data_IF_880746988203
#
_entry.id   IF_880746988203
#
_cell.length_a   1.000
_cell.length_b   1.000
_cell.length_c   1.000
_cell.angle_alpha   90.00
_cell.angle_beta   90.00
_cell.angle_gamma   90.00
#
_symmetry.space_group_name_H-M   'P 1'
#
loop_
_entity.id
_entity.type
_entity.pdbx_description
1 polymer ?
#
# COMPACT_ATOMS: atom_id res chain seq x y z
N UNK A 1 12.60 -19.00 -15.83
CA UNK A 1 13.07 -18.83 -14.10
C UNK A 1 14.15 -18.47 -13.18
N UNK A 2 15.22 -19.08 -13.29
CA UNK A 2 16.43 -18.87 -12.87
C UNK A 2 17.09 -17.72 -13.67
N UNK A 3 17.03 -17.84 -14.99
CA UNK A 3 17.51 -16.63 -16.17
C UNK A 3 16.84 -15.05 -15.61
N UNK A 4 15.85 -15.77 -15.66
CA UNK A 4 14.57 -13.81 -15.36
C UNK A 4 14.94 -13.83 -14.32
N UNK A 5 15.26 -14.15 -12.89
CA UNK A 5 15.27 -12.85 -12.11
C UNK A 5 16.52 -12.66 -12.35
N UNK A 6 17.55 -13.11 -12.88
CA UNK A 6 19.22 -12.32 -12.78
C UNK A 6 19.21 -11.26 -13.68
N UNK A 7 17.08 -11.07 -14.96
CA UNK A 7 17.41 -9.77 -15.24
C UNK A 7 16.28 -8.63 -14.67
N UNK A 8 15.92 -9.15 -13.25
CA UNK A 8 15.83 -8.10 -12.47
C UNK A 8 16.31 -7.60 -11.58
N UNK A 9 17.68 -8.61 -11.12
CA UNK A 9 18.65 -8.34 -10.38
C UNK A 9 19.89 -7.15 -10.81
N UNK A 10 19.56 -7.50 -12.42
CA UNK A 10 20.47 -6.27 -13.77
C UNK A 10 19.81 -5.29 -13.66
N UNK A 11 18.60 -4.99 -13.56
CA UNK A 11 17.10 -3.71 -13.65
C UNK A 11 17.66 -3.01 -12.42
N UNK A 12 18.25 -3.58 -11.54
CA UNK A 12 18.11 -3.28 -10.07
C UNK A 12 19.67 -2.79 -9.57
N UNK A 13 20.40 -3.30 -10.41
CA UNK A 13 22.07 -3.34 -10.33
C UNK A 13 22.44 -1.53 -11.24
N UNK A 14 21.53 -1.51 -12.55
CA UNK A 14 21.56 -0.29 -13.36
C UNK A 14 20.77 1.24 -12.58
N UNK A 15 19.81 0.60 -11.94
CA UNK A 15 18.90 1.97 -11.30
C UNK A 15 20.37 1.99 -9.70
N UNK A 16 20.83 1.16 -9.31
CA UNK A 16 22.05 1.28 -8.71
C UNK A 16 23.35 2.17 -9.10
N UNK A 17 23.98 2.00 -10.35
CA UNK A 17 24.35 2.24 -10.54
C UNK A 17 24.39 3.58 -11.12
N UNK A 18 23.38 3.80 -11.82
CA UNK A 18 22.82 5.00 -11.95
C UNK A 18 22.83 6.45 -10.96
N UNK A 19 22.45 5.45 -9.99
CA UNK A 19 22.21 6.70 -8.23
C UNK A 19 23.13 6.94 -7.76
N UNK A 20 24.21 5.52 -7.76
CA UNK A 20 25.67 5.79 -6.81
C UNK A 20 26.45 6.43 -7.46
N UNK A 21 26.63 6.69 -9.26
CA UNK A 21 27.50 7.67 -9.28
C UNK A 21 28.80 6.69 -9.89
N UNK A 22 28.91 5.21 -10.56
CA UNK A 22 30.51 4.93 -10.58
C UNK A 22 30.92 5.28 -11.66
N UNK A 23 31.32 6.51 -11.09
CA UNK A 23 33.12 7.15 -11.44
C UNK A 23 34.20 6.31 -10.49
N UNK A 24 34.99 5.31 -10.91
CA UNK A 24 35.72 4.24 -10.15
C UNK A 24 36.65 5.20 -9.51
N UNK A 25 37.15 5.05 -8.32
CA UNK A 25 38.07 4.76 -7.27
C UNK A 25 37.78 4.10 -5.78
N UNK A 26 38.95 3.73 -5.22
CA UNK A 26 38.86 2.68 -4.04
C UNK A 26 37.54 3.06 -2.81
N UNK A 27 37.33 4.28 -3.09
CA UNK A 27 36.33 4.65 -1.96
C UNK A 27 34.78 4.38 -2.38
N UNK A 28 34.57 3.65 -3.59
CA UNK A 28 33.37 3.03 -3.94
C UNK A 28 33.27 1.48 -3.55
N UNK A 29 34.40 1.07 -3.52
CA UNK A 29 34.05 -0.28 -2.85
C UNK A 29 33.61 -0.24 -1.30
N UNK A 30 34.39 0.56 -0.65
CA UNK A 30 33.64 0.55 0.70
C UNK A 30 32.28 1.07 0.74
N UNK A 31 32.07 2.02 -0.17
CA UNK A 31 30.89 2.89 -0.21
C UNK A 31 29.63 1.77 -0.22
N UNK A 32 30.18 0.40 -1.20
CA UNK A 32 29.02 -0.69 -1.80
C UNK A 32 28.60 -1.52 -0.88
N UNK A 33 29.84 -1.86 -0.20
CA UNK A 33 29.92 -2.74 0.97
C UNK A 33 29.07 -2.18 2.54
N UNK A 34 29.24 -1.26 2.05
CA UNK A 34 28.49 0.03 3.29
C UNK A 34 26.66 -0.67 2.72
N UNK A 35 26.51 -0.16 1.77
CA UNK A 35 25.54 -0.29 0.84
C UNK A 35 24.58 -1.94 0.85
N UNK A 36 25.68 -2.63 0.56
CA UNK A 36 24.91 -3.90 0.67
C UNK A 36 25.06 -4.22 2.36
N UNK A 37 25.90 -3.73 3.17
CA UNK A 37 25.27 -3.87 4.49
C UNK A 37 23.90 -3.46 4.92
N UNK A 38 23.45 -1.98 4.89
CA UNK A 38 22.23 -1.86 4.79
C UNK A 38 21.70 -2.00 4.35
N UNK A 39 21.41 -2.85 2.97
CA UNK A 39 20.09 -3.32 2.20
C UNK A 39 20.39 -4.70 2.82
N UNK A 40 20.76 -5.54 4.02
CA UNK A 40 20.62 -6.65 4.71
C UNK A 40 20.03 -6.43 5.94
N UNK A 41 21.17 -6.01 6.80
CA UNK A 41 21.00 -5.39 8.10
C UNK A 41 19.49 -4.48 8.66
N UNK A 42 18.66 -4.58 9.39
CA UNK A 42 17.96 -4.11 9.86
C UNK A 42 18.44 -2.54 10.89
N UNK A 43 17.80 -1.47 10.52
CA UNK A 43 17.92 -0.22 11.04
C UNK A 43 18.51 0.08 12.49
N UNK A 44 18.14 -1.22 13.02
CA UNK A 44 18.19 -1.01 14.68
C UNK A 44 19.69 -0.84 15.20
N UNK A 45 20.71 -1.50 14.29
CA UNK A 45 22.32 -1.79 14.51
C UNK A 45 22.79 0.14 13.94
N UNK A 46 21.78 0.89 13.73
CA UNK A 46 22.31 2.22 13.94
C UNK A 46 21.65 3.18 14.32
N UNK A 47 21.05 2.77 15.42
CA UNK A 47 19.97 3.24 16.46
C UNK A 47 20.60 3.22 17.52
N UNK A 48 22.02 2.55 17.78
CA UNK A 48 22.94 2.88 18.60
C UNK A 48 23.04 3.61 19.60
N UNK A 49 22.56 4.22 20.83
CA UNK A 49 22.46 5.45 21.68
C UNK A 49 21.52 6.52 21.40
N UNK A 50 21.06 6.30 20.10
CA UNK A 50 19.52 6.81 19.93
C UNK A 50 18.41 7.01 21.18
N UNK A 51 18.07 7.80 21.84
CA UNK A 51 16.88 7.93 23.12
C UNK A 51 15.70 7.49 22.13
N UNK A 52 14.83 6.78 23.51
CA UNK A 52 13.77 6.05 23.39
C UNK A 52 12.58 6.30 22.68
N UNK A 53 12.55 8.13 22.53
CA UNK A 53 11.42 8.78 21.99
C UNK A 53 11.87 9.29 20.78
N UNK A 54 13.15 9.13 20.01
CA UNK A 54 13.57 9.30 19.09
C UNK A 54 13.32 7.97 17.83
N UNK A 55 13.70 6.69 18.80
CA UNK A 55 13.57 5.50 18.19
C UNK A 55 11.99 5.00 17.61
N UNK A 56 10.83 5.66 18.89
CA UNK A 56 9.42 5.80 18.71
C UNK A 56 9.02 6.26 17.57
N UNK A 57 9.62 7.49 17.54
CA UNK A 57 9.26 8.37 16.31
C UNK A 57 10.25 7.94 15.22
N UNK A 58 11.45 7.56 14.84
CA UNK A 58 11.79 6.68 13.81
C UNK A 58 10.53 5.34 13.46
N UNK A 59 10.55 4.54 14.19
CA UNK A 59 9.54 3.21 14.28
C UNK A 59 8.50 3.70 13.71
N UNK A 60 8.01 4.90 14.29
CA UNK A 60 5.99 5.25 13.86
C UNK A 60 6.22 5.41 11.84
N UNK A 61 7.40 5.87 11.67
CA UNK A 61 7.40 7.19 10.14
C UNK A 61 7.85 5.64 9.22
N UNK A 62 8.69 4.59 9.81
CA UNK A 62 9.07 3.43 9.23
C UNK A 62 7.85 2.54 9.03
N UNK A 63 6.46 2.91 10.08
CA UNK A 63 5.70 1.71 9.99
C UNK A 63 4.34 2.34 8.75
N UNK A 64 4.47 3.34 9.07
CA UNK A 64 3.80 4.09 7.59
C UNK A 64 4.44 3.83 5.96
N UNK A 65 5.79 4.04 6.04
CA UNK A 65 6.43 3.85 4.94
C UNK A 65 6.70 2.80 4.41
N UNK A 66 7.38 1.79 5.55
CA UNK A 66 7.86 0.66 5.45
C UNK A 66 7.32 -1.02 5.88
N UNK A 67 5.76 -0.61 6.51
CA UNK A 67 4.87 -1.41 7.45
C UNK A 67 5.62 -2.47 7.95
N UNK A 68 6.74 -1.71 9.17
CA UNK A 68 7.31 -2.63 10.07
C UNK A 68 8.25 -1.31 10.29
N UNK A 69 8.63 -2.00 11.87
CA UNK A 69 9.66 -0.92 12.41
C UNK A 69 11.06 -1.26 12.14
N UNK A 70 12.06 -0.30 12.95
CA UNK A 70 13.76 -0.04 12.74
C UNK A 70 14.19 -1.95 13.47
N UNK A 71 13.25 -2.44 13.88
CA UNK A 71 14.05 -3.58 14.30
C UNK A 71 13.82 -4.91 13.16
N UNK A 72 13.24 -4.36 12.59
CA UNK A 72 13.15 -5.62 11.00
C UNK A 72 13.39 -4.94 9.69
N UNK A 73 13.13 -3.73 9.49
CA UNK A 73 13.32 -2.42 8.51
C UNK A 73 14.68 -2.77 7.87
N UNK A 74 15.16 -2.91 6.38
CA UNK A 74 16.42 -2.82 6.44
C UNK A 74 16.84 -1.30 6.09
N UNK A 75 18.34 -1.28 6.65
CA UNK A 75 18.45 0.19 6.63
C UNK A 75 18.74 0.93 5.74
N UNK A 76 18.66 0.49 4.09
CA UNK A 76 18.37 1.18 3.03
C UNK A 76 17.33 1.45 2.62
N UNK A 77 16.21 0.76 2.91
CA UNK A 77 14.99 1.35 2.51
C UNK A 77 15.04 1.99 3.42
N UNK A 78 15.08 1.98 4.45
CA UNK A 78 14.44 2.80 5.84
C UNK A 78 14.87 4.07 5.60
N UNK A 79 16.30 4.53 5.04
CA UNK A 79 16.78 5.85 4.50
C UNK A 79 16.27 6.56 3.74
N UNK A 80 15.32 5.85 2.35
CA UNK A 80 14.28 6.06 1.70
C UNK A 80 13.38 6.66 2.32
N UNK A 81 12.83 5.40 3.10
CA UNK A 81 11.33 5.75 3.77
C UNK A 81 11.32 6.68 4.76
N UNK A 82 12.17 7.54 5.24
CA UNK A 82 12.59 8.44 6.62
C UNK A 82 12.88 9.67 5.56
N UNK A 83 13.32 9.84 4.59
CA UNK A 83 13.40 10.91 3.36
C UNK A 83 12.31 11.28 3.06
N UNK A 84 11.37 10.64 3.07
CA UNK A 84 9.71 10.78 2.14
C UNK A 84 9.08 11.94 3.09
N UNK A 85 9.62 12.05 4.47
CA UNK A 85 8.74 13.32 5.16
C UNK A 85 9.44 14.60 4.92
N UNK A 86 10.43 14.40 4.78
CA UNK A 86 11.24 15.32 4.80
C UNK A 86 11.12 16.26 3.28
N UNK A 87 11.37 15.20 2.01
CA UNK A 87 10.71 15.65 0.72
C UNK A 87 9.36 16.19 0.63
N UNK A 88 8.01 16.31 1.68
CA UNK A 88 7.10 17.19 1.63
C UNK A 88 5.88 16.30 1.52
N UNK A 89 4.66 16.32 1.62
CA UNK A 89 3.39 16.12 1.49
C UNK A 89 2.77 16.73 0.56
N UNK A 90 1.99 16.39 -0.63
CA UNK A 90 1.14 16.82 -1.90
C UNK A 90 -0.54 16.57 -1.41
N UNK A 91 -0.62 17.31 -1.58
CA UNK A 91 -2.55 17.21 -1.86
C UNK A 91 -2.93 17.44 -3.23
N UNK A 92 -3.70 16.21 -4.07
CA UNK A 92 -4.07 16.26 -5.71
C UNK A 92 -5.14 16.82 -4.94
N UNK A 93 -5.84 17.78 -6.03
CA UNK A 93 -7.04 18.20 -6.45
C UNK A 93 -8.46 17.22 -6.65
N UNK A 94 -9.39 17.23 -5.95
CA UNK A 94 -10.61 15.42 -5.41
C UNK A 94 -10.25 14.54 -5.29
N UNK A 95 -8.61 15.28 -4.03
CA UNK A 95 -7.82 14.06 -3.35
C UNK A 95 -7.64 12.57 -4.81
N UNK A 96 -7.11 11.37 -3.64
CA UNK A 96 -6.74 10.21 -4.53
C UNK A 96 -7.69 9.60 -5.40
N UNK A 97 -8.77 10.08 -5.19
CA UNK A 97 -9.97 9.60 -6.11
C UNK A 97 -10.18 10.24 -7.33
N UNK A 98 -9.46 11.77 -7.39
CA UNK A 98 -9.45 13.03 -8.50
C UNK A 98 -7.88 12.42 -9.39
N UNK A 99 -6.80 11.93 -9.25
CA UNK A 99 -6.12 11.23 -9.87
C UNK A 99 -6.56 9.97 -10.29
N UNK A 100 -7.58 8.80 -10.02
CA UNK A 100 -8.28 7.79 -10.68
C UNK A 100 -8.74 8.23 -11.54
N UNK A 101 -9.85 9.16 -11.26
CA UNK A 101 -10.86 9.75 -12.76
C UNK A 101 -10.05 10.66 -13.70
N UNK A 102 -9.05 11.01 -13.78
CA UNK A 102 -8.11 11.76 -14.64
C UNK A 102 -7.40 10.27 -15.27
N UNK A 103 -6.97 9.46 -14.79
CA UNK A 103 -6.30 8.41 -15.34
C UNK A 103 -7.22 7.58 -16.40
N UNK A 104 -8.50 7.84 -15.50
CA UNK A 104 -9.66 6.88 -16.89
C UNK A 104 -10.01 7.55 -17.63
N UNK A 105 -10.11 9.61 -17.39
CA UNK A 105 -10.32 10.09 -18.63
C UNK A 105 -9.17 9.91 -19.83
N UNK A 106 -8.09 10.19 -19.47
CA UNK A 106 -6.70 9.90 -20.26
C UNK A 106 -7.27 8.40 -20.90
N UNK A 107 -7.58 7.16 -20.55
CA UNK A 107 -7.43 6.63 -21.23
C UNK A 107 -8.67 5.99 -22.00
N UNK A 108 -9.37 6.94 -21.82
CA UNK A 108 -10.74 7.18 -22.93
C UNK A 108 -10.28 8.27 -24.25
N UNK A 109 -9.16 8.73 -23.88
CA UNK A 109 -8.95 9.82 -24.76
C UNK A 109 -7.95 9.15 -25.95
N UNK A 110 -7.02 8.04 -25.16
CA UNK A 110 -6.71 6.86 -26.12
C UNK A 110 -7.37 6.02 -26.72
N UNK A 111 -8.71 6.21 -26.69
CA UNK A 111 -9.55 5.68 -27.02
C UNK A 111 -9.67 4.04 -26.25
N UNK A 112 -9.09 3.81 -25.61
CA UNK A 112 -9.16 2.65 -24.48
C UNK A 112 -10.66 2.41 -24.12
N UNK A 113 -10.95 1.45 -23.83
CA UNK A 113 -12.21 0.67 -22.79
C UNK A 113 -12.28 1.01 -21.75
N UNK A 114 -12.46 1.35 -21.30
CA UNK A 114 -12.86 1.26 -19.29
C UNK A 114 -14.41 0.76 -18.97
N UNK A 115 -14.42 -0.53 -18.57
CA UNK A 115 -15.34 -1.82 -18.51
C UNK A 115 -15.88 -1.51 -16.90
N UNK A 116 -16.84 -0.96 -16.35
CA UNK A 116 -16.98 -1.09 -14.96
C UNK A 116 -17.97 -1.86 -14.99
N UNK A 117 -18.55 -2.57 -13.52
CA UNK A 117 -19.27 -3.73 -13.22
C UNK A 117 -19.54 -4.89 -13.91
N UNK A 118 -17.91 -5.19 -14.29
CA UNK A 118 -17.28 -6.57 -14.76
C UNK A 118 -16.67 -7.24 -14.02
N UNK A 119 -17.19 -7.60 -13.08
CA UNK A 119 -16.01 -8.62 -12.05
C UNK A 119 -15.71 -9.55 -12.90
N UNK A 120 -14.57 -9.73 -13.15
CA UNK A 120 -13.82 -11.42 -13.45
C UNK A 120 -13.82 -12.06 -12.46
N UNK A 121 -14.34 -13.26 -13.20
CA UNK A 121 -14.26 -14.94 -12.08
C UNK A 121 -13.57 -15.60 -12.59
N UNK A 122 -12.91 -16.29 -13.85
CA UNK A 122 -12.23 -17.05 -14.38
C UNK A 122 -11.04 -16.03 -15.54
N UNK A 123 -9.63 -16.59 -15.71
CA UNK A 123 -8.94 -16.80 -16.70
C UNK A 123 -9.03 -17.72 -17.38
N UNK A 124 -8.65 -17.28 -18.83
CA UNK A 124 -9.66 -18.36 -19.72
C UNK A 124 -8.07 -19.19 -20.33
N UNK A 125 -7.78 -20.08 -19.79
CA UNK A 125 -6.60 -20.94 -20.26
C UNK A 125 -6.73 -22.02 -21.52
N UNK A 126 -5.42 -22.43 -22.57
CA UNK A 126 -6.04 -23.17 -23.66
C UNK A 126 -5.15 -24.00 -23.27
N UNK A 127 -4.17 -24.62 -22.04
CA UNK A 127 -2.93 -25.82 -21.99
C UNK A 127 -1.91 -25.19 -22.54
N UNK A 128 -1.41 -23.80 -22.87
CA UNK A 128 -0.21 -23.40 -23.38
C UNK A 128 -0.71 -21.98 -22.55
N UNK A 129 -1.06 -21.40 -22.56
CA UNK A 129 -1.30 -19.56 -22.28
C UNK A 129 -2.43 -19.05 -21.67
N UNK A 130 -2.52 -17.87 -20.82
CA UNK A 130 -3.69 -17.36 -20.68
C UNK A 130 -4.15 -16.60 -22.27
N UNK A 131 -5.65 -16.65 -22.24
CA UNK A 131 -5.76 -16.10 -23.61
C UNK A 131 -6.93 -14.79 -23.55
N UNK A 132 -7.57 -15.00 -21.93
CA UNK A 132 -8.62 -14.04 -22.13
C UNK A 132 -9.16 -14.28 -20.46
N UNK A 133 -10.55 -13.92 -20.34
CA UNK A 133 -10.80 -13.72 -19.19
C UNK A 133 -12.77 -13.71 -19.55
N UNK A 134 -13.62 -14.22 -18.26
CA UNK A 134 -14.66 -14.41 -18.13
C UNK A 134 -15.38 -13.69 -17.15
N UNK A 135 -16.22 -13.04 -16.82
CA UNK A 135 -16.92 -12.67 -15.70
C UNK A 135 -17.72 -13.29 -15.25
N UNK A 136 -18.48 -12.65 -13.79
CA UNK A 136 -19.49 -13.33 -13.21
C UNK A 136 -20.92 -13.46 -13.79
N UNK A 137 -20.60 -12.51 -14.77
CA UNK A 137 -22.24 -12.52 -15.83
C UNK A 137 -22.19 -13.46 -17.21
N UNK A 138 -20.80 -14.26 -17.42
CA UNK A 138 -20.89 -15.09 -18.16
C UNK A 138 -20.05 -14.17 -19.32
N UNK A 139 -19.72 -13.04 -19.61
CA UNK A 139 -19.24 -12.19 -20.65
C UNK A 139 -17.59 -12.61 -20.70
N UNK A 140 -17.16 -12.87 -22.35
CA UNK A 140 -15.83 -13.45 -22.18
C UNK A 140 -15.40 -12.40 -23.19
N UNK A 141 -14.04 -11.90 -22.72
CA UNK A 141 -13.28 -11.26 -23.40
C UNK A 141 -12.08 -12.11 -24.05
N UNK A 142 -11.83 -12.19 -25.01
CA UNK A 142 -9.91 -12.16 -25.72
C UNK A 142 -9.25 -11.60 -25.45
N UNK A 143 -8.09 -11.55 -24.85
CA UNK A 143 -6.61 -11.17 -24.84
C UNK A 143 -5.70 -11.71 -25.51
N UNK A 144 -4.41 -10.58 -26.10
CA UNK A 144 -3.26 -11.69 -26.19
C UNK A 144 -2.00 -11.43 -25.01
N UNK A 145 -2.53 -10.47 -23.99
CA UNK A 145 -2.33 -10.11 -22.90
C UNK A 145 -2.70 -9.66 -21.66
N UNK A 146 -3.11 -10.58 -20.79
CA UNK A 146 -3.63 -10.24 -19.70
C UNK A 146 -2.85 -9.40 -18.24
N UNK A 147 -3.61 -8.28 -17.31
CA UNK A 147 -2.25 -7.85 -17.14
C UNK A 147 -3.32 -7.49 -15.10
N UNK A 148 -3.26 -8.11 -14.74
CA UNK A 148 -4.11 -8.24 -12.99
C UNK A 148 -3.25 -7.29 -12.07
N UNK A 149 -4.03 -6.50 -11.64
CA UNK A 149 -3.93 -5.61 -10.44
C UNK A 149 -4.23 -5.87 -9.69
N UNK A 150 -4.03 -7.01 -9.00
CA UNK A 150 -4.72 -7.71 -8.17
C UNK A 150 -3.65 -8.51 -7.29
N UNK A 151 -4.04 -8.73 -5.66
CA UNK A 151 -2.92 -8.97 -4.88
C UNK A 151 -2.74 -10.44 -5.49
N UNK A 152 -1.84 -11.24 -4.74
CA UNK A 152 -1.23 -12.72 -4.89
C UNK A 152 -2.49 -13.30 -4.68
N UNK A 153 -2.76 -13.30 -3.23
CA UNK A 153 -3.99 -14.28 -3.27
C UNK A 153 -5.33 -14.15 -4.51
N UNK A 154 -5.59 -13.05 -4.56
CA UNK A 154 -6.96 -13.08 -5.84
C UNK A 154 -6.35 -13.54 -7.26
N UNK A 155 -4.79 -13.38 -7.72
CA UNK A 155 -4.74 -13.74 -8.59
C UNK A 155 -4.67 -15.45 -8.59
N UNK A 156 -3.98 -15.97 -7.45
CA UNK A 156 -4.00 -17.22 -7.65
C UNK A 156 -5.21 -18.16 -7.55
N UNK A 157 -6.34 -17.52 -6.92
CA UNK A 157 -7.88 -18.26 -6.63
C UNK A 157 -8.20 -17.76 -8.36
N UNK A 158 -7.93 -16.96 -9.43
CA UNK A 158 -8.32 -16.84 -10.54
C UNK A 158 -7.61 -18.12 -11.64
N UNK A 159 -6.29 -18.47 -11.39
CA UNK A 159 -5.67 -19.53 -11.99
C UNK A 159 -5.42 -21.06 -11.46
N UNK A 160 -6.43 -21.14 -10.39
CA UNK A 160 -6.75 -22.63 -10.05
C UNK A 160 -7.00 -23.45 -11.13
N UNK A 161 -7.88 -23.14 -12.01
CA UNK A 161 -8.26 -23.60 -12.90
C UNK A 161 -7.13 -24.65 -14.08
N UNK A 162 -5.84 -23.86 -13.68
CA UNK A 162 -4.98 -23.93 -15.12
C UNK A 162 -4.05 -25.00 -14.31
N UNK A 163 -3.03 -25.41 -15.34
CA UNK A 163 -2.29 -26.72 -15.17
C UNK A 163 -0.72 -25.61 -15.06
N UNK A 164 -1.01 -24.86 -14.72
CA UNK A 164 0.01 -23.60 -13.91
C UNK A 164 0.04 -23.20 -12.68
N UNK A 165 -0.89 -24.39 -11.87
CA UNK A 165 -1.35 -24.10 -10.60
C UNK A 165 -0.03 -23.76 -9.70
N UNK A 166 -0.23 -22.67 -9.12
CA UNK A 166 0.55 -22.04 -8.61
C UNK A 166 0.71 -21.88 -6.70
N UNK A 167 1.62 -23.25 -6.75
CA UNK A 167 1.86 -23.73 -5.87
C UNK A 167 2.82 -22.61 -4.99
N UNK A 168 3.54 -22.08 -5.59
CA UNK A 168 4.82 -20.61 -5.60
C UNK A 168 3.52 -19.20 -5.27
N UNK A 169 2.57 -19.18 -5.42
CA UNK A 169 1.73 -17.93 -5.04
C UNK A 169 1.20 -17.95 -4.38
N UNK A 170 1.14 -17.57 -2.89
CA UNK A 170 0.92 -17.32 -1.41
C UNK A 170 -0.72 -17.02 -1.63
N UNK A 171 -1.69 -17.60 -1.56
CA UNK A 171 -2.92 -17.95 -1.01
C UNK A 171 -3.40 -16.72 -0.21
N UNK A 172 -2.60 -16.31 0.76
CA UNK A 172 -2.64 -15.67 2.00
C UNK A 172 -1.93 -14.65 2.27
N UNK A 173 -2.17 -13.50 2.59
CA UNK A 173 -1.21 -12.78 2.82
C UNK A 173 -0.20 -13.15 3.89
N UNK A 174 1.00 -12.31 4.46
CA UNK A 174 1.67 -13.14 4.52
C UNK A 174 1.46 -12.91 6.68
N UNK A 175 1.93 -13.25 7.39
CA UNK A 175 1.46 -13.07 9.08
C UNK A 175 1.92 -11.81 9.48
N UNK A 176 3.13 -11.36 8.97
CA UNK A 176 3.30 -9.95 9.24
C UNK A 176 2.92 -8.88 8.81
N UNK A 177 1.73 -9.25 7.81
CA UNK A 177 1.30 -8.16 7.11
C UNK A 177 0.07 -7.70 7.76
N UNK A 178 -0.48 -6.41 7.27
CA UNK A 178 -1.17 -5.27 8.05
C UNK A 178 -2.63 -5.07 7.76
N UNK A 179 -3.23 -5.02 8.37
CA UNK A 179 -4.91 -4.47 8.25
C UNK A 179 -4.86 -2.93 8.11
N UNK A 180 -5.63 -1.79 8.23
CA UNK A 180 -6.03 -0.78 8.36
C UNK A 180 -7.52 -0.44 9.31
N UNK A 181 -7.49 0.06 9.92
CA UNK A 181 -8.44 0.34 10.90
C UNK A 181 -8.77 2.38 10.75
N UNK A 182 -9.95 2.23 9.99
CA UNK A 182 -9.83 4.03 9.30
C UNK A 182 -10.97 4.48 10.01
N UNK A 183 -11.00 6.00 11.27
CA UNK A 183 -12.53 6.69 11.33
C UNK A 183 -12.20 7.91 10.09
N UNK A 184 -13.46 8.10 9.36
CA UNK A 184 -13.62 9.00 8.74
C UNK A 184 -14.42 10.01 9.24
N UNK A 185 -14.44 11.38 9.43
CA UNK A 185 -14.99 12.54 10.30
C UNK A 185 -15.13 13.76 9.25
N UNK A 186 -16.16 14.43 9.66
CA UNK A 186 -16.49 15.47 9.00
C UNK A 186 -16.84 16.74 10.24
N UNK A 187 -15.96 17.63 10.78
CA UNK A 187 -16.08 18.43 10.94
C UNK A 187 -16.31 19.64 10.99
N UNK A 188 -16.72 21.04 11.57
CA UNK A 188 -16.41 22.34 11.24
C UNK A 188 -15.36 22.78 10.78
N UNK A 189 -14.99 23.45 10.29
CA UNK A 189 -13.65 24.40 9.85
C UNK A 189 -13.10 24.61 11.26
N UNK A 190 -13.75 25.25 11.94
CA UNK A 190 -13.34 26.58 13.01
C UNK A 190 -12.83 25.20 13.76
N UNK A 191 -13.27 23.91 14.04
CA UNK A 191 -12.37 22.91 15.00
C UNK A 191 -10.85 22.53 14.87
N UNK A 192 -10.55 23.22 13.78
CA UNK A 192 -9.09 22.59 12.82
C UNK A 192 -8.11 23.94 12.89
N UNK A 193 -8.82 25.02 12.27
CA UNK A 193 -8.23 26.45 12.15
C UNK A 193 -6.78 26.11 12.58
N UNK A 194 -6.69 25.92 13.95
CA UNK A 194 -5.82 26.61 14.80
C UNK A 194 -4.72 25.21 14.60
N UNK A 195 -4.63 24.31 13.63
CA UNK A 195 -3.34 23.28 13.24
C UNK A 195 -2.69 23.48 12.36
N UNK A 196 -1.31 23.49 12.57
CA UNK A 196 -0.36 23.61 11.87
C UNK A 196 -0.33 23.16 10.93
N UNK A 197 -0.22 22.44 9.41
CA UNK A 197 -0.48 21.33 8.56
C UNK A 197 -1.44 20.53 8.36
N UNK A 198 -1.47 20.11 7.79
CA UNK A 198 -2.75 19.28 7.24
C UNK A 198 -2.60 17.82 7.32
N UNK A 199 -1.63 17.30 8.32
CA UNK A 199 -1.11 15.63 8.43
C UNK A 199 -0.25 16.11 9.75
N UNK A 200 -1.12 14.85 10.47
CA UNK A 200 -0.31 14.84 12.31
C UNK A 200 -0.27 13.37 12.15
N UNK A 201 0.60 13.12 12.74
CA UNK A 201 1.29 11.64 13.67
C UNK A 201 1.21 11.85 15.04
N UNK A 202 0.12 11.05 15.45
CA UNK A 202 -0.20 10.62 17.01
C UNK A 202 0.27 9.89 17.56
N UNK A 203 1.49 9.41 18.21
CA UNK A 203 2.38 8.88 18.85
C UNK A 203 2.05 8.48 20.14
N UNK A 204 0.95 7.63 20.71
CA UNK A 204 0.69 7.84 21.89
C UNK A 204 0.89 6.77 22.71
N UNK A 205 1.64 5.33 22.64
CA UNK A 205 1.91 4.40 23.57
C UNK A 205 2.38 3.36 21.91
N UNK A 206 3.11 2.17 23.52
CA UNK A 206 3.69 0.94 22.37
C UNK A 206 2.66 -0.13 22.39
N UNK A 207 2.45 -0.97 21.73
CA UNK A 207 3.31 -1.27 20.75
C UNK A 207 2.42 -0.36 19.62
N UNK A 208 3.37 -0.09 18.35
CA UNK A 208 2.35 1.08 17.38
C UNK A 208 1.53 -0.16 16.88
N UNK A 209 0.45 0.84 16.26
CA UNK A 209 -1.10 0.00 15.72
C UNK A 209 -2.19 0.29 16.62
N UNK A 210 -2.89 -0.30 16.37
CA UNK A 210 -4.24 -0.47 16.90
C UNK A 210 -4.91 0.92 18.31
N UNK A 211 -4.57 2.03 17.32
CA UNK A 211 -4.84 3.40 18.09
C UNK A 211 -4.15 3.87 18.94
N UNK A 212 -2.58 2.96 19.19
CA UNK A 212 -1.59 3.48 20.15
C UNK A 212 -0.95 4.47 18.70
N UNK A 213 -0.83 4.22 17.70
CA UNK A 213 -0.42 5.90 16.59
C UNK A 213 -1.12 5.71 15.25
N UNK A 214 -1.35 6.79 15.21
CA UNK A 214 -2.26 6.96 14.00
C UNK A 214 -1.96 8.03 12.91
N UNK A 215 -2.13 8.42 12.05
CA UNK A 215 -2.25 8.84 11.40
C UNK A 215 -2.97 10.00 10.84
N UNK A 216 -3.45 11.17 10.67
CA UNK A 216 -4.21 12.08 10.74
C UNK A 216 -4.30 12.98 9.66
N UNK A 217 -4.94 12.99 8.49
CA UNK A 217 -4.79 13.71 7.32
C UNK A 217 -6.38 14.89 7.29
N UNK A 218 -6.64 15.96 6.83
CA UNK A 218 -7.27 16.97 7.21
C UNK A 218 -7.31 17.49 5.49
N UNK A 219 -8.36 17.30 4.87
CA UNK A 219 -8.84 17.72 3.61
C UNK A 219 -8.49 19.41 3.62
N UNK A 220 -7.93 20.04 2.52
CA UNK A 220 -7.34 21.34 2.28
C UNK A 220 -8.41 21.86 1.79
N UNK A 221 -8.00 22.99 2.62
CA UNK A 221 -9.63 24.41 2.40
C UNK A 221 -9.39 24.72 1.03
N UNK A 222 -8.79 24.74 -0.18
CA UNK A 222 -8.85 25.11 -0.68
C UNK A 222 -9.72 24.24 -2.17
N UNK A 223 -10.06 22.64 -1.73
CA UNK A 223 -10.57 21.69 -1.84
C UNK A 223 -12.31 21.43 -1.77
N UNK A 224 -12.63 22.43 -2.70
CA UNK A 224 -14.25 22.40 -1.77
C UNK A 224 -14.90 21.05 -2.28
N UNK A 225 -14.20 20.13 -2.90
CA UNK A 225 -14.49 18.88 -3.54
C UNK A 225 -15.10 17.81 -2.00
N UNK A 226 -14.04 18.00 -1.46
CA UNK A 226 -13.41 16.87 -0.21
C UNK A 226 -14.38 17.07 1.06
N UNK A 227 -15.49 18.74 1.29
CA UNK A 227 -16.51 18.63 2.36
C UNK A 227 -17.45 19.75 1.77
N UNK A 228 -18.42 19.64 2.46
CA UNK A 228 -19.70 20.56 2.27
C UNK A 228 -18.64 21.94 2.81
N UNK A 229 -19.60 22.92 2.06
CA UNK A 229 -19.18 24.34 2.46
C UNK A 229 -19.24 24.45 4.10
N UNK A 230 -18.08 25.33 5.01
CA UNK A 230 -17.69 25.44 6.48
C UNK A 230 -17.53 23.74 6.82
N UNK A 231 -17.38 23.17 6.13
CA UNK A 231 -16.55 21.55 6.87
C UNK A 231 -15.46 21.60 6.26
N UNK A 232 -14.65 20.52 7.03
CA UNK A 232 -13.70 19.89 6.72
C UNK A 232 -13.25 18.44 7.13
N UNK A 233 -13.64 17.57 5.48
CA UNK A 233 -13.28 16.12 6.15
C UNK A 233 -11.95 15.72 7.13
N UNK A 234 -12.32 14.91 7.35
CA UNK A 234 -10.65 14.28 8.58
C UNK A 234 -10.46 12.57 7.91
N UNK A 235 -9.70 12.07 8.08
CA UNK A 235 -9.54 10.69 7.61
C UNK A 235 -8.26 10.01 9.14
N UNK A 236 -8.64 9.47 9.83
CA UNK A 236 -7.88 9.18 10.69
C UNK A 236 -7.99 7.24 10.11
N UNK A 237 -6.52 6.93 10.78
CA UNK A 237 -6.20 5.48 10.26
C UNK A 237 -4.48 4.99 11.12
N UNK A 238 -4.98 3.68 11.49
CA UNK A 238 -3.88 2.93 12.27
C UNK A 238 -3.99 1.20 11.98
N UNK A 239 -2.70 1.26 11.60
CA UNK A 239 -2.43 -0.10 11.22
C UNK A 239 -3.29 -1.10 12.12
N UNK A 240 -3.64 -2.10 12.05
CA UNK A 240 -4.34 -3.26 13.18
C UNK A 240 -4.00 -5.05 12.54
N UNK A 241 -4.34 -5.79 13.29
CA UNK A 241 -4.66 -7.03 12.76
C UNK A 241 -5.68 -7.38 11.90
N UNK A 242 -5.68 -7.89 10.67
CA UNK A 242 -6.61 -8.37 9.90
C UNK A 242 -7.08 -9.94 10.64
N UNK A 243 -5.94 -10.79 11.27
CA UNK A 243 -6.65 -12.08 11.91
C UNK A 243 -7.89 -11.51 12.80
N UNK A 244 -7.12 -10.86 13.63
CA UNK A 244 -8.56 -10.43 14.30
C UNK A 244 -9.59 -10.09 14.33
N UNK A 245 -9.66 -9.05 13.13
CA UNK A 245 -10.96 -8.39 12.38
C UNK A 245 -11.57 -9.41 12.02
N UNK A 246 -11.15 -10.51 11.29
CA UNK A 246 -11.90 -11.78 10.11
C UNK A 246 -12.34 -13.04 11.49
N UNK A 247 -11.28 -13.20 12.64
CA UNK A 247 -12.28 -13.97 13.88
C UNK A 247 -13.25 -13.98 14.32
N UNK A 248 -13.48 -12.29 14.98
CA UNK A 248 -14.28 -11.51 15.25
C UNK A 248 -15.65 -11.52 14.01
N UNK A 249 -15.59 -10.85 13.53
CA UNK A 249 -16.56 -11.04 12.43
C UNK A 249 -17.03 -12.12 12.05
N UNK A 250 -16.30 -13.39 11.74
CA UNK A 250 -17.31 -14.72 11.53
C UNK A 250 -17.14 -15.81 12.71
N UNK A 251 -16.72 -15.18 14.41
CA UNK A 251 -16.97 -16.47 14.83
C UNK A 251 -18.16 -15.40 15.68
N UNK A 252 -18.15 -14.13 15.96
CA UNK A 252 -18.84 -13.55 17.04
C UNK A 252 -19.14 -12.09 16.24
N UNK A 253 -20.29 -11.60 15.88
CA UNK A 253 -20.88 -10.62 15.18
C UNK A 253 -21.05 -9.71 16.07
N UNK A 254 -21.29 -9.90 17.06
CA UNK A 254 -21.85 -8.78 18.64
C UNK A 254 -20.10 -8.41 19.25
N UNK A 255 -19.12 -9.31 19.12
CA UNK A 255 -18.06 -8.56 19.38
C UNK A 255 -16.90 -7.90 18.20
N UNK A 256 -17.49 -8.00 16.81
CA UNK A 256 -16.98 -7.69 16.22
C UNK A 256 -17.66 -6.28 16.59
N UNK A 257 -18.88 -5.89 16.29
CA UNK A 257 -19.53 -4.74 16.39
C UNK A 257 -18.86 -3.57 17.65
N UNK A 258 -18.68 -4.27 18.66
CA UNK A 258 -18.48 -3.82 19.94
C UNK A 258 -16.89 -3.37 19.97
N UNK A 259 -15.95 -4.25 19.41
CA UNK A 259 -14.57 -3.78 19.58
C UNK A 259 -14.49 -3.11 18.05
N UNK A 260 -14.89 -2.42 17.14
CA UNK A 260 -15.03 -1.77 16.23
C UNK A 260 -15.45 -0.01 17.09
N UNK A 261 -16.15 -0.46 18.01
CA UNK A 261 -16.30 1.09 18.20
C UNK A 261 -15.65 1.31 19.35
N UNK A 262 -15.02 0.26 20.05
CA UNK A 262 -13.69 0.78 21.18
C UNK A 262 -12.77 1.30 20.42
N UNK A 263 -12.23 0.79 18.76
CA UNK A 263 -11.39 1.09 18.20
C UNK A 263 -11.63 2.71 17.92
N UNK A 264 -12.85 2.73 17.69
CA UNK A 264 -13.55 4.10 16.66
C UNK A 264 -13.18 5.61 18.30
N UNK A 265 -13.79 4.71 19.49
CA UNK A 265 -13.61 5.84 20.83
C UNK A 265 -12.30 5.99 20.90
N UNK A 266 -11.48 5.02 21.02
CA UNK A 266 -9.85 5.25 21.27
C UNK A 266 -9.13 6.16 20.05
N UNK A 267 -9.38 6.41 18.49
CA UNK A 267 -9.31 6.59 18.07
C UNK A 267 -9.09 8.17 17.84
N UNK A 268 -10.74 8.21 18.22
CA UNK A 268 -11.26 9.73 18.51
C UNK A 268 -10.61 10.96 20.01
N UNK A 269 -10.65 9.46 20.97
CA UNK A 269 -9.73 10.75 22.51
C UNK A 269 -8.45 10.62 22.31
N UNK A 270 -7.88 9.79 21.49
CA UNK A 270 -6.50 9.94 20.69
C UNK A 270 -6.08 11.76 20.33
N UNK A 271 -7.35 12.05 19.44
CA UNK A 271 -7.33 13.24 18.52
C UNK A 271 -7.74 14.66 19.46
N UNK A 272 -8.43 14.18 20.62
CA UNK A 272 -8.25 14.72 21.90
C UNK A 272 -7.25 15.69 21.99
N UNK A 273 -6.50 15.56 22.23
CA UNK A 273 -5.05 16.20 21.84
C UNK A 273 -4.47 16.95 21.56
N UNK A 274 -4.91 17.29 19.83
CA UNK A 274 -4.69 18.13 19.03
C UNK A 274 -5.74 18.94 18.84
N UNK A 275 -7.25 18.17 18.40
CA UNK A 275 -8.80 19.23 18.50
C UNK A 275 -9.26 18.61 19.45
N UNK A 276 -9.33 19.65 20.59
CA UNK A 276 -10.03 19.50 21.37
C UNK A 276 -11.82 19.05 21.58
N UNK A 277 -12.59 17.87 22.19
CA UNK A 277 -14.25 17.91 22.03
C UNK A 277 -14.03 17.18 20.62
N UNK A 278 -13.50 16.75 19.96
CA UNK A 278 -12.85 15.95 18.56
C UNK A 278 -14.28 15.11 18.24
N UNK A 279 -14.68 14.42 18.66
CA UNK A 279 -15.83 13.53 19.08
C UNK A 279 -17.34 14.57 18.93
N UNK A 280 -17.45 14.92 19.81
CA UNK A 280 -18.40 16.17 19.70
C UNK A 280 -18.40 17.37 18.32
N UNK A 281 -17.78 17.19 17.98
CA UNK A 281 -17.19 18.87 17.09
C UNK A 281 -17.81 17.57 15.35
N UNK A 282 -17.78 16.60 15.68
CA UNK A 282 -17.86 16.02 14.30
C UNK A 282 -19.58 15.00 14.21
N UNK A 283 -19.83 15.72 12.90
CA UNK A 283 -21.23 15.97 12.45
C UNK A 283 -21.56 14.12 11.75
N UNK A 284 -20.55 13.92 11.33
CA UNK A 284 -20.36 12.49 10.90
C UNK A 284 -19.21 11.71 11.76
N UNK A 285 -19.54 10.43 11.33
CA UNK A 285 -18.34 9.42 11.90
C UNK A 285 -18.34 8.15 11.34
N UNK A 286 -17.58 7.26 10.50
CA UNK A 286 -17.62 6.73 9.72
C UNK A 286 -16.33 5.76 10.47
N UNK A 287 -16.69 4.42 9.94
CA UNK A 287 -15.22 3.37 10.15
C UNK A 287 -15.03 2.21 8.82
N UNK A 288 -14.10 2.54 9.15
CA UNK A 288 -13.65 1.37 8.21
C UNK A 288 -12.45 -0.23 8.44
N UNK A 289 -12.93 -1.39 8.48
CA UNK A 289 -12.12 -2.50 9.15
C UNK A 289 -11.23 -3.20 7.57
N UNK A 290 -10.79 -3.82 7.91
CA UNK A 290 -9.98 -5.17 7.07
C UNK A 290 -11.27 -5.72 5.95
N UNK A 291 -12.66 -5.70 6.64
CA UNK A 291 -13.55 -6.48 6.25
C UNK A 291 -14.58 -5.74 5.04
N UNK A 292 -14.17 -3.80 5.84
CA UNK A 292 -14.54 -3.33 4.61
C UNK A 292 -13.90 -3.37 3.61
N UNK A 293 -12.15 -2.80 3.57
CA UNK A 293 -11.41 -2.92 2.67
C UNK A 293 -11.63 -4.36 1.36
N UNK A 294 -11.68 -5.18 2.39
CA UNK A 294 -12.16 -6.66 1.18
C UNK A 294 -13.76 -6.48 0.61
N UNK A 295 -14.45 -5.62 1.56
CA UNK A 295 -16.03 -5.79 0.45
C UNK A 295 -15.69 -4.90 -0.51
N UNK A 296 -15.08 -3.72 -0.40
CA UNK A 296 -14.71 -2.70 -1.33
C UNK A 296 -13.78 -2.63 -2.91
N UNK A 297 -12.43 -3.45 -2.10
CA UNK A 297 -11.77 -3.65 -3.10
C UNK A 297 -11.49 -5.04 -3.67
N UNK A 298 -12.16 -5.90 -2.48
CA UNK A 298 -12.18 -7.34 -3.17
C UNK A 298 -10.58 -8.16 -2.77
N UNK A 299 -9.71 -7.24 -2.42
CA UNK A 299 -8.47 -7.57 -1.84
C UNK A 299 -8.54 -8.24 -1.01
N UNK A 300 -8.05 -9.45 -1.03
CA UNK A 300 -7.72 -10.97 -0.24
C UNK A 300 -7.72 -10.53 1.27
N UNK A 301 -8.17 -10.71 1.85
CA UNK A 301 -8.54 -10.26 3.82
C UNK A 301 -8.47 -8.56 3.94
N UNK A 302 -9.19 -8.04 3.29
CA UNK A 302 -8.73 -6.83 2.89
C UNK A 302 -7.29 -6.01 3.51
N UNK A 303 -6.42 -7.07 2.94
CA UNK A 303 -5.20 -6.22 3.31
C UNK A 303 -4.73 -5.30 2.27
N UNK A 304 -3.73 -4.14 3.42
CA UNK A 304 -3.68 -3.17 2.70
C UNK A 304 -2.32 -3.01 2.40
N UNK A 305 -1.30 -1.85 2.15
CA UNK A 305 0.13 -1.72 2.78
C UNK A 305 1.20 -2.44 2.14
N UNK A 306 0.74 -3.54 1.47
CA UNK A 306 1.75 -4.70 0.85
C UNK A 306 2.71 -5.70 1.64
N UNK A 307 3.87 -5.75 1.04
CA UNK A 307 4.81 -6.66 2.12
C UNK A 307 5.32 -5.70 2.82
N UNK A 308 5.83 -5.89 4.29
CA UNK A 308 6.39 -5.18 5.07
C UNK A 308 8.16 -5.30 4.45
N UNK A 309 8.85 -4.72 3.97
CA UNK A 309 10.21 -4.70 3.91
C UNK A 309 11.32 -4.37 4.76
N UNK A 310 10.93 -6.16 4.89
CA UNK A 310 12.26 -6.61 5.84
C UNK A 310 13.20 -6.98 4.85
N UNK A 311 13.33 -7.49 3.90
CA UNK A 311 14.29 -7.65 2.79
C UNK A 311 14.35 -7.14 1.74
N UNK A 312 15.15 -7.26 0.37
CA UNK A 312 14.95 -7.22 -1.34
C UNK A 312 14.35 -8.35 -1.75
N UNK A 313 14.98 -9.25 -1.17
CA UNK A 313 13.79 -9.97 -2.41
C UNK A 313 12.36 -10.68 -1.51
N UNK A 314 11.46 -9.65 -0.87
CA UNK A 314 10.26 -9.72 -0.74
C UNK A 314 9.47 -9.69 -1.79
N UNK A 315 9.71 -8.88 -2.77
CA UNK A 315 8.82 -8.36 -3.82
C UNK A 315 8.72 -9.57 -4.94
N UNK A 316 7.65 -9.26 -5.72
CA UNK A 316 7.65 -10.58 -6.61
C UNK A 316 7.65 -10.01 -8.23
N UNK A 317 8.11 -10.97 -8.93
CA UNK A 317 8.47 -10.81 -10.49
C UNK A 317 6.71 -10.69 -10.96
N UNK A 318 6.90 -9.46 -11.65
CA UNK A 318 5.10 -9.16 -12.49
C UNK A 318 5.23 -11.00 -13.53
N UNK A 319 5.92 -11.11 -14.12
CA UNK A 319 5.76 -12.38 -14.60
C UNK A 319 4.78 -13.56 -13.58
N UNK A 320 3.70 -13.98 -14.16
CA UNK A 320 2.77 -14.92 -13.65
C UNK A 320 2.50 -16.28 -14.29
N UNK A 321 2.44 -16.42 -15.59
CA UNK A 321 2.67 -16.88 -16.89
C UNK A 321 2.80 -16.61 -18.29
N UNK A 322 3.04 -17.36 -18.98
CA UNK A 322 2.75 -17.01 -20.51
C UNK A 322 1.44 -16.28 -20.40
N UNK A 323 1.32 -14.91 -21.42
CA UNK A 323 0.00 -14.64 -21.70
C UNK A 323 -0.86 -13.62 -20.49
N UNK A 324 -0.04 -13.72 -19.30
CA UNK A 324 -0.18 -13.22 -17.87
C UNK A 324 0.75 -12.31 -17.49
N UNK A 325 0.63 -11.24 -17.02
CA UNK A 325 1.68 -9.84 -16.35
C UNK A 325 0.72 -9.42 -14.72
N UNK A 326 1.31 -9.44 -13.75
CA UNK A 326 0.71 -8.38 -12.54
C UNK A 326 1.53 -7.03 -12.61
N UNK A 327 0.66 -6.17 -11.83
CA UNK A 327 1.30 -4.54 -11.65
C UNK A 327 0.11 -4.33 -10.34
N UNK A 328 0.77 -3.67 -9.51
CA UNK A 328 0.21 -3.08 -8.12
C UNK A 328 1.15 -3.49 -6.77
N UNK A 329 0.65 -3.32 -5.66
CA UNK A 329 1.69 -3.37 -4.64
C UNK A 329 2.17 -4.85 -4.06
N UNK A 330 1.84 -5.61 -5.08
CA UNK A 330 2.19 -7.39 -4.67
C UNK A 330 3.93 -7.31 -5.73
N UNK A 331 4.09 -6.28 -5.86
CA UNK A 331 5.36 -7.37 -7.18
C UNK A 331 6.67 -6.32 -6.73
N UNK A 332 7.29 -6.15 -7.19
CA UNK A 332 8.75 -4.84 -7.33
C UNK A 332 7.97 -4.04 -7.90
N UNK A 333 8.27 -2.63 -7.18
CA UNK A 333 9.14 -2.29 -6.39
C UNK A 333 8.35 -2.24 -5.20
N UNK A 334 7.12 -2.24 -5.37
CA UNK A 334 6.41 -2.79 -3.25
C UNK A 334 5.56 -1.56 -3.44
N UNK A 335 5.12 -1.50 -2.01
CA UNK A 335 3.90 -0.37 -1.78
C UNK A 335 4.74 1.20 -2.41
N UNK A 336 3.39 2.02 -1.80
CA UNK A 336 3.44 3.15 -2.15
C UNK A 336 2.78 3.67 -3.15
N UNK A 337 2.62 5.42 -3.71
CA UNK A 337 2.02 5.37 -5.15
C UNK A 337 3.23 5.69 -6.42
N UNK A 338 3.91 5.89 -5.82
CA UNK A 338 5.58 5.74 -6.36
C UNK A 338 5.84 4.71 -7.01
N UNK A 339 6.13 3.68 -6.01
CA UNK A 339 6.19 2.36 -6.62
C UNK A 339 5.33 1.69 -7.08
N UNK A 340 4.08 1.56 -6.97
CA UNK A 340 3.08 0.95 -7.94
C UNK A 340 2.84 1.66 -9.28
N UNK A 341 3.52 3.04 -9.32
CA UNK A 341 3.73 4.34 -10.85
C UNK A 341 5.07 3.29 -11.80
N UNK A 342 5.70 3.62 -10.45
CA UNK A 342 7.34 2.63 -11.39
C UNK A 342 7.03 1.44 -11.99
N UNK A 343 6.36 0.00 -10.86
CA UNK A 343 6.19 -1.24 -11.72
C UNK A 343 5.51 -1.24 -12.60
N UNK A 344 4.27 -0.22 -12.81
CA UNK A 344 2.71 -0.08 -13.71
C UNK A 344 3.81 0.10 -15.49
N UNK A 345 5.04 1.28 -14.96
CA UNK A 345 5.62 2.11 -16.45
C UNK A 345 6.64 0.85 -16.64
N UNK A 346 7.83 0.07 -16.00
CA UNK A 346 8.69 -1.12 -16.41
C UNK A 346 7.37 -2.21 -16.57
N UNK A 347 6.29 -2.59 -16.27
CA UNK A 347 5.52 -3.15 -17.17
C UNK A 347 5.07 -3.10 -18.29
N UNK A 348 4.68 -1.76 -18.50
CA UNK A 348 3.91 -1.35 -19.57
C UNK A 348 5.46 -1.05 -21.17
N UNK A 349 6.51 -1.33 -20.39
CA UNK A 349 7.69 -1.19 -21.64
C UNK A 349 8.07 -2.82 -21.59
N UNK A 350 8.33 -3.53 -20.49
CA UNK A 350 8.41 -4.95 -21.14
C UNK A 350 7.44 -5.63 -22.12
N UNK A 351 5.55 -5.42 -21.97
CA UNK A 351 5.14 -5.97 -22.99
C UNK A 351 4.94 -4.63 -24.17
N UNK A 352 5.09 -3.71 -24.18
CA UNK A 352 5.42 -2.93 -25.67
C UNK A 352 6.56 -3.45 -26.24
N UNK A 353 8.00 -3.52 -25.99
CA UNK A 353 9.15 -4.86 -26.06
C UNK A 353 9.36 -5.75 -26.66
N UNK A 354 8.07 -6.28 -26.23
CA UNK A 354 7.47 -7.63 -26.70
C UNK A 354 6.77 -7.90 -28.07
N UNK A 355 5.43 -6.96 -27.86
CA UNK A 355 4.96 -6.58 -29.17
C UNK A 355 5.41 -6.12 -30.32
N UNK A 356 6.83 -5.19 -29.93
CA UNK A 356 7.21 -4.94 -31.08
C UNK A 356 8.47 -5.73 -31.90
#
# INVERSE_FOLDING_TARGET
MAAEKFKDFQNLWNIIQDTVGFSGKSGNLRKFLHLGQDALRPLRYKLEGVSEKMRRFIDAQLLIAAQTTSVHANALYSAAALDLSRQGVIHPEGGMGGICNQMVEKLREKKAKVLFKKEISKLIWDGKRFHGVETKRGERFEADIIILNLTMGNAAKLMADSSFHAKSLQASPPGDGWGAFMVYAGVDTSAVKHLEGLHHQLVNDQPLGNGNSIFLSISPEWDKTRAPENRRAITLSTHTSMKQWWDLFQKNPEAYAKEKENMCDKMLAATDSIIPGFRDSADLVMTGTPITFQRFTKRSHGWVGGYPQTNLFRARSPYLAPGLRMVGDSIFPGQSLAAVSMGGMRVGREISNEMS
#
